data_IF_085662092878
#
_entry.id   IF_085662092878
#
_cell.length_a   1.000
_cell.length_b   1.000
_cell.length_c   1.000
_cell.angle_alpha   90.00
_cell.angle_beta   90.00
_cell.angle_gamma   90.00
#
_symmetry.space_group_name_H-M   'P 1'
#
loop_
_entity.id
_entity.type
_entity.pdbx_description
1 polymer ?
#
# COMPACT_ATOMS: atom_id res chain seq x y z
N UNK A 1 35.40 76.44 -15.40
CA UNK A 1 33.69 75.42 -14.24
C UNK A 1 33.79 74.01 -14.54
N UNK A 2 34.24 73.62 -13.40
CA UNK A 2 34.21 72.06 -13.84
C UNK A 2 32.78 71.63 -13.35
N UNK A 3 32.60 70.72 -14.03
CA UNK A 3 31.06 69.86 -13.68
C UNK A 3 31.52 68.26 -13.72
N UNK A 4 31.86 67.63 -12.35
CA UNK A 4 32.18 66.72 -12.29
C UNK A 4 31.03 65.54 -12.44
N UNK A 5 30.57 65.08 -13.36
CA UNK A 5 29.23 63.76 -13.25
C UNK A 5 29.56 62.52 -12.64
N UNK A 6 29.07 62.55 -11.27
CA UNK A 6 28.89 60.97 -10.27
C UNK A 6 28.23 59.81 -11.48
N UNK A 7 28.66 59.37 -11.99
CA UNK A 7 27.75 58.06 -12.44
C UNK A 7 27.67 57.05 -11.10
N UNK A 8 26.32 56.82 -10.89
CA UNK A 8 25.74 56.00 -9.58
C UNK A 8 25.57 54.58 -10.44
N UNK A 9 26.75 53.23 -10.00
CA UNK A 9 26.50 52.12 -10.18
C UNK A 9 25.89 51.39 -9.06
N UNK A 10 24.36 50.94 -9.66
CA UNK A 10 23.91 50.26 -8.89
C UNK A 10 24.23 48.45 -8.80
N UNK A 11 24.74 48.20 -7.85
CA UNK A 11 25.03 46.53 -7.76
C UNK A 11 23.61 45.75 -7.45
N UNK A 12 22.90 45.12 -8.26
CA UNK A 12 21.51 44.32 -7.83
C UNK A 12 21.99 42.53 -7.65
N UNK A 13 21.87 42.63 -6.18
CA UNK A 13 22.59 41.41 -5.74
C UNK A 13 21.41 40.35 -5.68
N UNK A 14 21.41 39.67 -6.59
CA UNK A 14 20.51 38.32 -6.80
C UNK A 14 20.93 37.27 -5.82
N UNK A 15 20.19 37.13 -4.55
CA UNK A 15 20.23 36.01 -3.90
C UNK A 15 19.55 34.55 -4.29
N UNK A 16 20.28 33.93 -5.04
CA UNK A 16 18.75 32.56 -4.92
C UNK A 16 19.06 31.49 -3.96
N UNK A 17 18.02 31.64 -3.11
CA UNK A 17 17.69 31.13 -1.84
C UNK A 17 17.31 29.52 -2.91
N UNK A 18 18.24 28.53 -2.80
CA UNK A 18 17.91 26.78 -3.27
C UNK A 18 17.66 26.52 -1.96
N UNK A 19 16.15 26.12 -1.52
CA UNK A 19 16.07 25.54 0.11
C UNK A 19 16.08 23.94 -1.01
N UNK A 20 16.25 23.06 -0.34
CA UNK A 20 16.17 21.93 -0.64
C UNK A 20 14.74 21.32 0.05
N UNK A 21 13.76 20.83 -0.73
CA UNK A 21 12.91 20.69 -0.48
C UNK A 21 13.02 18.90 0.38
N UNK A 22 12.90 19.02 1.49
CA UNK A 22 13.11 17.71 2.63
C UNK A 22 11.21 17.79 2.32
N UNK A 23 11.46 16.28 1.48
CA UNK A 23 10.35 15.30 1.50
C UNK A 23 9.93 15.15 3.17
N UNK A 24 8.81 15.28 3.73
CA UNK A 24 8.27 14.79 4.35
C UNK A 24 7.21 14.32 4.21
N UNK A 25 7.02 13.18 4.90
CA UNK A 25 5.58 12.57 4.23
C UNK A 25 4.22 13.17 4.53
N UNK A 26 3.64 13.76 3.74
CA UNK A 26 2.54 14.62 3.74
C UNK A 26 1.56 13.89 4.90
N UNK A 27 1.29 12.78 4.44
CA UNK A 27 0.31 11.96 5.17
C UNK A 27 0.50 10.31 5.12
N UNK A 28 0.01 9.53 5.72
CA UNK A 28 -0.59 7.97 5.47
C UNK A 28 -2.36 7.99 5.30
N UNK A 29 -1.91 7.03 4.17
CA UNK A 29 -3.06 6.55 3.07
C UNK A 29 -3.57 5.15 3.76
N UNK A 30 -5.30 4.27 3.84
CA UNK A 30 -5.74 3.11 4.10
C UNK A 30 -5.99 2.77 2.98
N UNK A 31 -4.96 1.68 1.76
CA UNK A 31 -5.40 1.38 0.95
C UNK A 31 -6.50 0.02 0.94
N UNK A 32 -6.10 -0.64 1.96
CA UNK A 32 -6.99 -2.04 2.49
C UNK A 32 -7.32 -1.53 3.59
N UNK A 33 -8.66 -2.06 4.43
CA UNK A 33 -9.45 -1.85 5.53
C UNK A 33 -9.47 -3.81 6.15
N UNK A 34 -9.83 -3.61 7.53
CA UNK A 34 -9.25 -5.22 7.73
C UNK A 34 -11.08 -6.13 7.38
N UNK A 35 -12.19 -5.60 7.23
CA UNK A 35 -13.35 -5.67 7.05
C UNK A 35 -13.83 -5.65 5.33
N UNK A 36 -12.90 -4.81 4.81
CA UNK A 36 -12.96 -4.85 3.96
C UNK A 36 -13.38 -6.37 2.72
N UNK A 37 -13.96 -6.83 1.65
CA UNK A 37 -14.49 -7.61 1.01
C UNK A 37 -13.08 -8.26 0.51
N UNK A 38 -12.85 -9.87 0.85
CA UNK A 38 -11.33 -10.20 0.08
C UNK A 38 -12.34 -11.50 -0.01
N UNK A 39 -11.39 -11.85 -1.66
CA UNK A 39 -12.09 -13.28 -2.31
C UNK A 39 -10.97 -14.10 -1.37
N UNK A 40 -11.38 -15.06 -1.18
CA UNK A 40 -10.97 -16.39 -0.38
C UNK A 40 -10.88 -18.00 -0.96
N UNK A 41 -9.89 -18.59 -0.78
CA UNK A 41 -10.14 -20.09 -0.90
C UNK A 41 -9.71 -20.54 0.38
N UNK A 42 -10.91 -22.12 0.43
CA UNK A 42 -9.97 -23.00 1.72
C UNK A 42 -9.39 -23.68 1.19
N UNK A 43 -7.84 -23.75 1.33
CA UNK A 43 -7.21 -24.75 1.21
C UNK A 43 -7.28 -26.27 1.34
N UNK A 44 -7.73 -26.57 0.76
CA UNK A 44 -7.91 -28.28 0.10
C UNK A 44 -6.71 -28.56 -0.87
N UNK A 45 -6.45 -27.44 -1.23
CA UNK A 45 -5.14 -27.98 -2.34
C UNK A 45 -4.48 -26.11 -2.41
N UNK A 46 -3.15 -26.65 -2.71
CA UNK A 46 -2.47 -25.35 -2.95
C UNK A 46 -3.78 -24.91 -4.41
N UNK A 47 -3.96 -23.00 -3.96
CA UNK A 47 -4.35 -22.78 -5.57
C UNK A 47 -3.38 -22.39 -6.76
N UNK A 48 -3.68 -22.49 -7.94
CA UNK A 48 -2.79 -22.20 -9.10
C UNK A 48 -1.18 -21.09 -8.84
N UNK A 49 -0.45 -21.68 -9.09
CA UNK A 49 0.77 -21.24 -9.06
C UNK A 49 1.16 -19.75 -8.77
N UNK A 50 0.41 -19.27 -9.85
CA UNK A 50 0.44 -17.25 -10.18
C UNK A 50 -0.67 -16.99 -9.50
N UNK A 51 -1.27 -17.58 -8.45
CA UNK A 51 -2.41 -16.83 -7.40
C UNK A 51 -2.22 -15.42 -6.80
N UNK A 52 -0.58 -15.37 -6.66
CA UNK A 52 0.36 -14.21 -6.05
C UNK A 52 0.15 -13.12 -6.85
N UNK A 53 -0.23 -13.46 -8.21
CA UNK A 53 0.32 -12.01 -9.60
C UNK A 53 -1.13 -11.38 -9.24
N UNK A 54 -1.00 -10.15 -9.68
CA UNK A 54 -2.34 -8.82 -10.21
C UNK A 54 -2.82 -9.11 -10.65
N UNK A 55 -2.48 -10.21 -11.96
CA UNK A 55 -3.81 -10.44 -13.34
C UNK A 55 -4.30 -11.73 -13.12
N UNK A 56 -3.76 -12.18 -12.13
CA UNK A 56 -4.48 -13.67 -11.61
C UNK A 56 -6.27 -13.60 -11.55
N UNK A 57 -6.70 -14.07 -11.72
CA UNK A 57 -8.49 -14.22 -12.46
C UNK A 57 -8.95 -14.89 -11.11
N UNK A 58 -9.64 -14.65 -9.80
CA UNK A 58 -9.60 -15.07 -8.49
C UNK A 58 -11.49 -15.07 -8.67
N UNK A 59 -12.19 -15.00 -9.95
CA UNK A 59 -13.51 -15.21 -10.17
C UNK A 59 -14.63 -16.43 -9.29
N UNK A 60 -13.42 -17.36 -9.36
CA UNK A 60 -14.03 -18.65 -8.81
C UNK A 60 -13.69 -18.66 -7.25
N UNK A 61 -13.35 -17.75 -6.61
CA UNK A 61 -13.14 -18.00 -5.25
C UNK A 61 -14.34 -17.43 -4.51
N UNK A 62 -14.46 -17.60 -3.39
CA UNK A 62 -15.32 -17.18 -2.75
C UNK A 62 -15.28 -15.95 -2.10
N UNK A 63 -16.53 -14.89 -2.06
CA UNK A 63 -16.18 -13.66 -1.63
C UNK A 63 -16.76 -13.27 -0.24
N UNK A 64 -16.06 -12.68 1.04
CA UNK A 64 -16.60 -11.77 2.68
C UNK A 64 -15.73 -11.53 3.16
N UNK A 65 -16.27 -10.26 3.98
CA UNK A 65 -15.70 -9.55 4.69
C UNK A 65 -14.17 -9.97 5.59
N UNK A 66 -13.51 -9.38 5.27
CA UNK A 66 -12.09 -10.08 6.07
C UNK A 66 -12.23 -9.84 7.33
N UNK A 67 -11.58 -10.47 8.60
CA UNK A 67 -11.62 -11.26 9.55
C UNK A 67 -12.47 -12.67 9.23
N UNK A 68 -11.48 -13.37 8.52
CA UNK A 68 -11.93 -15.22 8.27
C UNK A 68 -11.59 -15.77 9.13
N UNK A 69 -12.59 -16.89 9.56
CA UNK A 69 -11.90 -17.88 10.53
C UNK A 69 -12.91 -18.77 10.77
N UNK A 70 -12.46 -19.90 11.77
CA UNK A 70 -13.84 -20.66 12.31
C UNK A 70 -13.43 -20.87 14.16
N UNK A 71 -14.23 -21.29 14.80
CA UNK A 71 -14.40 -21.89 15.89
C UNK A 71 -14.11 -21.19 17.30
N UNK A 72 -13.67 -19.78 17.07
CA UNK A 72 -14.16 -19.12 18.06
C UNK A 72 -15.51 -18.10 18.44
N UNK A 73 -15.84 -17.61 17.08
CA UNK A 73 -17.33 -16.94 16.96
C UNK A 73 -17.30 -15.52 17.14
N UNK A 74 -16.19 -15.15 16.51
CA UNK A 74 -15.89 -13.77 16.72
C UNK A 74 -15.33 -13.11 14.90
N UNK A 75 -15.51 -13.94 14.03
CA UNK A 75 -15.17 -13.57 12.92
C UNK A 75 -16.22 -13.40 11.92
N UNK A 76 -15.75 -12.36 10.77
CA UNK A 76 -17.12 -11.82 9.81
C UNK A 76 -17.05 -12.86 8.63
N UNK A 77 -16.55 -13.55 8.77
CA UNK A 77 -16.57 -14.52 7.62
C UNK A 77 -15.86 -15.77 8.07
N UNK A 78 -17.56 -16.92 8.52
CA UNK A 78 -17.22 -17.70 9.56
C UNK A 78 -16.59 -19.12 8.15
N UNK A 79 -15.96 -19.86 8.34
CA UNK A 79 -15.32 -20.87 7.32
C UNK A 79 -15.63 -22.40 8.08
N UNK A 80 -15.52 -23.63 7.43
CA UNK A 80 -15.12 -25.00 8.16
C UNK A 80 -13.68 -24.84 8.93
N UNK A 81 -12.96 -25.66 9.47
CA UNK A 81 -11.78 -26.05 9.70
C UNK A 81 -10.87 -26.29 8.33
N UNK A 82 -10.05 -25.85 8.56
CA UNK A 82 -8.74 -25.98 7.54
C UNK A 82 -7.51 -25.94 8.19
N UNK A 83 -6.69 -26.50 7.25
CA UNK A 83 -5.36 -26.58 7.73
C UNK A 83 -4.75 -24.68 7.20
N UNK A 84 -5.21 -24.45 5.92
CA UNK A 84 -4.79 -23.61 4.97
C UNK A 84 -6.00 -22.56 4.56
N UNK A 85 -5.86 -21.14 4.58
CA UNK A 85 -6.57 -20.08 3.72
C UNK A 85 -5.93 -19.68 2.72
N UNK A 86 -6.25 -19.08 1.69
CA UNK A 86 -5.81 -18.57 0.90
C UNK A 86 -6.80 -17.19 1.02
N UNK A 87 -6.32 -15.72 1.23
CA UNK A 87 -7.08 -14.64 0.85
C UNK A 87 -6.37 -13.77 -0.14
N UNK A 88 -7.20 -12.40 -0.99
CA UNK A 88 -6.45 -11.74 -1.95
C UNK A 88 -7.52 -11.19 -1.94
N UNK A 89 -7.12 -9.70 -2.39
CA UNK A 89 -7.33 -8.09 -3.04
C UNK A 89 -6.83 -7.62 -3.56
N UNK A 90 -7.09 -6.81 -4.43
CA UNK A 90 -6.55 -5.56 -4.99
C UNK A 90 -6.96 -4.33 -4.54
N UNK A 91 -5.70 -3.48 -4.76
CA UNK A 91 -5.75 -2.00 -4.02
C UNK A 91 -5.33 -0.89 -5.76
N UNK A 92 -5.78 -0.22 -5.27
CA UNK A 92 -5.00 1.03 -6.08
C UNK A 92 -4.18 1.86 -5.55
N UNK A 93 -3.11 2.01 -6.28
CA UNK A 93 -2.57 3.79 -5.65
C UNK A 93 -2.39 4.77 -6.50
N UNK A 94 -3.46 6.31 -6.60
CA UNK A 94 -3.58 6.85 -7.45
C UNK A 94 -2.00 7.38 -7.99
N UNK A 95 -0.79 8.09 -7.29
CA UNK A 95 0.61 7.85 -8.15
C UNK A 95 1.69 7.37 -7.15
N UNK A 96 1.91 6.25 -7.78
CA UNK A 96 3.15 5.04 -7.16
C UNK A 96 4.38 6.35 -6.90
N UNK A 97 4.77 7.69 -7.52
CA UNK A 97 5.79 8.23 -7.09
C UNK A 97 5.63 8.90 -5.98
N UNK A 98 4.61 9.06 -5.67
CA UNK A 98 4.59 9.70 -4.40
C UNK A 98 4.53 8.36 -2.78
N UNK A 99 4.90 7.08 -3.38
CA UNK A 99 4.77 6.41 -2.17
C UNK A 99 6.33 6.34 -2.05
N UNK A 100 6.52 6.82 -0.59
CA UNK A 100 7.34 6.35 0.21
C UNK A 100 7.98 5.00 0.97
N UNK A 101 6.76 4.49 1.66
CA UNK A 101 6.75 3.22 1.85
C UNK A 101 5.57 2.42 1.95
N UNK A 102 5.56 1.49 2.01
CA UNK A 102 4.07 0.79 2.71
C UNK A 102 3.95 -0.08 4.43
N UNK A 103 2.88 -0.07 5.02
CA UNK A 103 3.01 -0.99 6.06
C UNK A 103 1.83 -1.73 6.25
N UNK A 104 2.01 -3.07 6.19
CA UNK A 104 0.81 -4.59 6.33
C UNK A 104 1.06 -4.73 7.94
N UNK A 105 -0.28 -4.55 8.33
CA UNK A 105 -0.66 -4.72 9.70
C UNK A 105 -1.73 -5.99 9.37
N UNK A 106 -1.37 -7.07 10.20
CA UNK A 106 -2.36 -8.20 10.19
C UNK A 106 -2.46 -9.04 11.57
N UNK A 107 -3.82 -9.66 11.91
CA UNK A 107 -4.00 -10.12 13.30
C UNK A 107 -4.49 -11.66 12.21
N UNK A 108 -3.35 -12.20 13.04
CA UNK A 108 -3.90 -13.59 12.56
C UNK A 108 -3.63 -14.98 13.63
N UNK A 109 -3.87 -15.90 13.44
CA UNK A 109 -3.51 -17.27 14.39
C UNK A 109 -3.83 -18.69 13.46
N UNK A 110 -2.40 -19.32 13.13
CA UNK A 110 -1.18 -19.32 14.03
C UNK A 110 -0.31 -18.33 13.21
N UNK A 111 -0.52 -18.60 11.96
CA UNK A 111 0.23 -18.34 11.09
C UNK A 111 0.22 -17.68 9.53
N UNK A 112 1.14 -16.48 8.70
CA UNK A 112 1.13 -16.14 7.17
C UNK A 112 2.15 -15.86 6.45
N UNK A 113 1.94 -16.09 5.20
CA UNK A 113 2.60 -15.76 4.48
C UNK A 113 2.16 -14.42 3.75
N UNK A 114 2.29 -12.93 3.38
CA UNK A 114 2.19 -12.23 2.83
C UNK A 114 2.89 -12.14 1.37
N UNK A 115 2.04 -11.94 0.18
CA UNK A 115 2.33 -11.46 -1.19
C UNK A 115 1.87 -10.19 -1.71
N UNK A 116 2.91 -9.34 -1.89
CA UNK A 116 2.64 -8.09 -2.87
C UNK A 116 2.80 -8.18 -4.33
N UNK A 117 2.15 -8.57 -5.59
CA UNK A 117 2.71 -8.18 -6.50
C UNK A 117 3.90 -9.73 -6.96
N UNK A 118 3.19 -11.18 -6.32
CA UNK A 118 4.19 -11.79 -6.50
C UNK A 118 5.45 -12.27 -5.64
N UNK A 119 5.45 -11.09 -4.96
CA UNK A 119 6.89 -11.05 -4.23
C UNK A 119 6.35 -11.47 -2.53
N UNK A 120 7.45 -12.11 -2.14
CA UNK A 120 6.84 -12.14 -0.23
C UNK A 120 7.62 -11.59 0.46
N UNK A 121 6.95 -10.72 1.40
CA UNK A 121 7.13 -9.11 1.98
C UNK A 121 7.18 -9.54 3.59
#
# INVERSE_FOLDING_TARGET
MNIVKILSVSILLFFTLSGNSILSQDHWETAIYADDPWHYFVGESEPEFNWRNVEFNDSDWEVGPGSIGYGDGDDLTEIESTISLYIRRTFNIEDIAQLTGMILHADYDDGFIAYVNGVEI
#
